data_IF_128134814613
#
_entry.id   IF_128134814613
#
_cell.length_a   1.000
_cell.length_b   1.000
_cell.length_c   1.000
_cell.angle_alpha   90.00
_cell.angle_beta   90.00
_cell.angle_gamma   90.00
#
_symmetry.space_group_name_H-M   'P 1'
#
loop_
_entity.id
_entity.type
_entity.pdbx_description
1 polymer ?
#
# COMPACT_ATOMS: atom_id res chain seq x y z
N UNK A 1 6.83 -20.26 13.50
CA UNK A 1 7.17 -19.75 12.27
C UNK A 1 7.02 -18.48 11.43
N UNK A 2 6.59 -17.82 12.63
CA UNK A 2 6.27 -16.61 12.79
C UNK A 2 7.67 -15.49 12.39
N UNK A 3 8.62 -15.65 13.01
CA UNK A 3 9.50 -15.13 13.66
C UNK A 3 10.52 -15.14 12.09
N UNK A 4 10.69 -15.90 11.30
CA UNK A 4 11.52 -15.48 9.83
C UNK A 4 10.96 -14.83 8.44
N UNK A 5 9.12 -14.08 8.90
CA UNK A 5 8.67 -13.40 7.92
C UNK A 5 9.47 -11.55 8.69
N UNK A 6 9.96 -11.35 9.30
CA UNK A 6 10.04 -9.73 10.14
C UNK A 6 11.54 -9.89 8.75
N UNK A 7 11.95 -9.71 8.13
CA UNK A 7 12.98 -9.11 6.87
C UNK A 7 12.24 -8.86 5.50
N UNK A 8 10.89 -9.23 5.41
CA UNK A 8 10.39 -9.11 4.31
C UNK A 8 9.66 -7.19 4.18
N UNK A 9 10.29 -6.35 3.77
CA UNK A 9 8.94 -5.35 4.06
C UNK A 9 7.97 -5.36 3.14
N UNK A 10 7.27 -4.64 3.89
CA UNK A 10 5.80 -4.73 3.51
C UNK A 10 5.66 -3.85 1.83
N UNK A 11 6.75 -2.59 2.01
CA UNK A 11 6.24 -1.97 1.00
C UNK A 11 7.49 -2.65 -0.22
N UNK A 12 8.28 -3.49 0.03
CA UNK A 12 8.85 -4.70 -0.99
C UNK A 12 7.80 -5.48 -1.57
N UNK A 13 6.97 -6.27 -1.17
CA UNK A 13 6.05 -6.94 -1.15
C UNK A 13 4.91 -6.23 -2.20
N UNK A 14 4.48 -4.86 -1.70
CA UNK A 14 3.30 -3.98 -2.18
C UNK A 14 4.40 -3.75 -3.70
N UNK A 15 5.60 -3.19 -3.87
CA UNK A 15 6.24 -3.46 -4.96
C UNK A 15 6.30 -4.23 -5.99
N UNK A 16 6.82 -5.22 -5.46
CA UNK A 16 6.59 -6.51 -6.04
C UNK A 16 5.61 -7.20 -6.84
N UNK A 17 4.47 -6.59 -5.98
CA UNK A 17 2.90 -6.75 -6.39
C UNK A 17 2.19 -5.59 -7.55
N UNK A 18 2.96 -4.84 -7.50
CA UNK A 18 2.61 -3.55 -8.16
C UNK A 18 3.63 -4.32 -10.10
N UNK A 19 4.80 -4.29 -10.07
CA UNK A 19 5.53 -4.79 -10.98
C UNK A 19 4.74 -6.32 -11.53
N UNK A 20 4.41 -7.33 -10.75
CA UNK A 20 3.70 -8.15 -11.36
C UNK A 20 2.17 -8.07 -12.06
N UNK A 21 1.65 -7.33 -11.72
CA UNK A 21 0.20 -6.49 -11.83
C UNK A 21 0.60 -6.34 -13.43
N UNK A 22 1.60 -4.96 -13.14
CA UNK A 22 2.14 -4.72 -14.92
C UNK A 22 2.52 -6.03 -16.21
N UNK A 23 3.26 -6.66 -15.46
CA UNK A 23 4.15 -7.88 -16.20
C UNK A 23 2.76 -8.98 -16.40
N UNK A 24 2.06 -9.31 -15.65
CA UNK A 24 0.18 -9.76 -16.01
C UNK A 24 -0.15 -9.41 -17.30
N UNK A 25 -0.50 -7.96 -17.06
CA UNK A 25 -0.91 -7.43 -18.35
C UNK A 25 -0.63 -8.06 -19.82
N UNK A 26 1.05 -8.19 -20.18
CA UNK A 26 1.69 -8.59 -21.51
C UNK A 26 2.07 -10.13 -21.35
N UNK A 27 2.14 -10.87 -20.19
CA UNK A 27 2.62 -11.80 -20.11
C UNK A 27 1.66 -12.96 -21.12
N UNK A 28 2.53 -13.90 -21.58
CA UNK A 28 1.38 -15.34 -22.22
C UNK A 28 0.96 -16.11 -20.80
N UNK A 29 0.03 -16.63 -21.96
CA UNK A 29 -1.26 -17.33 -20.71
C UNK A 29 -0.74 -18.62 -19.76
N UNK A 30 0.62 -19.19 -20.27
CA UNK A 30 1.07 -20.23 -19.34
C UNK A 30 2.09 -19.27 -18.15
N UNK A 31 2.51 -17.99 -18.74
CA UNK A 31 2.88 -17.28 -17.50
C UNK A 31 2.33 -16.95 -16.17
N UNK A 32 1.13 -16.56 -16.93
CA UNK A 32 0.38 -16.11 -16.15
C UNK A 32 -0.38 -16.62 -15.03
N UNK A 33 -0.72 -18.16 -15.31
CA UNK A 33 -0.88 -19.31 -14.28
C UNK A 33 0.60 -19.32 -13.51
N UNK A 34 1.10 -19.42 -13.18
CA UNK A 34 2.28 -19.32 -12.43
C UNK A 34 2.63 -18.02 -11.82
N UNK A 35 2.19 -17.08 -12.35
CA UNK A 35 2.03 -15.59 -11.78
C UNK A 35 0.68 -15.53 -10.69
N UNK A 36 -0.60 -16.44 -10.66
CA UNK A 36 -1.15 -16.21 -10.04
C UNK A 36 -0.93 -16.78 -8.35
N UNK A 37 -0.01 -17.78 -8.07
CA UNK A 37 -0.14 -18.07 -7.43
C UNK A 37 1.33 -17.17 -6.63
N UNK A 38 1.70 -16.63 -7.02
CA UNK A 38 2.63 -15.37 -6.84
C UNK A 38 1.99 -14.50 -6.30
N UNK A 39 0.76 -14.45 -6.63
CA UNK A 39 -0.19 -12.75 -6.86
C UNK A 39 -0.57 -13.11 -5.42
N UNK A 40 -1.23 -14.10 -5.32
CA UNK A 40 -2.25 -14.83 -4.30
C UNK A 40 -1.47 -14.98 -3.45
N UNK A 41 -0.38 -15.48 -3.34
CA UNK A 41 0.71 -15.59 -1.65
C UNK A 41 0.95 -14.05 -1.13
N UNK A 42 1.38 -13.30 -1.89
CA UNK A 42 2.03 -11.79 -1.86
C UNK A 42 0.36 -10.91 -1.32
N UNK A 43 -0.84 -10.92 -1.91
CA UNK A 43 -1.57 -10.31 -0.90
C UNK A 43 -2.18 -10.99 0.10
N UNK A 44 -1.80 -12.18 0.16
CA UNK A 44 -2.47 -12.88 1.58
C UNK A 44 -1.32 -12.28 2.37
N UNK A 45 -0.47 -12.29 1.87
CA UNK A 45 1.10 -11.80 3.18
C UNK A 45 0.29 -9.98 3.55
N UNK A 46 0.38 -9.36 2.56
CA UNK A 46 -0.23 -8.11 2.58
C UNK A 46 -1.37 -7.91 3.57
N UNK A 47 -2.48 -8.78 3.43
CA UNK A 47 -3.61 -8.65 4.50
C UNK A 47 -3.64 -9.25 6.02
N UNK A 48 -1.90 -9.99 6.02
CA UNK A 48 -1.90 -10.57 7.18
C UNK A 48 -0.94 -9.51 8.05
N UNK A 49 -0.04 -8.91 7.08
CA UNK A 49 0.57 -7.78 8.07
C UNK A 49 -0.10 -6.39 8.06
N UNK A 50 -0.92 -6.01 7.33
CA UNK A 50 -1.89 -4.86 7.30
C UNK A 50 -2.67 -4.35 8.55
N UNK A 51 -2.99 -5.44 9.33
CA UNK A 51 -3.77 -5.13 10.43
C UNK A 51 -2.17 -4.24 11.78
N UNK A 52 -0.85 -4.55 11.51
CA UNK A 52 0.03 -3.85 12.32
C UNK A 52 0.10 -2.75 11.89
N UNK A 53 0.18 -2.25 10.53
CA UNK A 53 0.33 -1.34 9.69
C UNK A 53 -1.28 -0.02 10.16
N UNK A 54 -2.34 -0.45 10.23
CA UNK A 54 -3.15 0.22 11.39
C UNK A 54 -2.48 1.01 12.55
N UNK A 55 -1.86 0.21 13.26
CA UNK A 55 -0.84 0.52 14.57
C UNK A 55 -0.40 2.11 14.27
N UNK A 56 0.16 2.38 13.13
CA UNK A 56 1.50 3.32 12.94
C UNK A 56 0.87 3.87 11.55
N UNK A 57 0.87 5.36 11.52
CA UNK A 57 0.31 5.90 10.30
C UNK A 57 2.10 5.97 9.65
N UNK A 58 1.73 5.36 8.69
CA UNK A 58 3.35 5.11 7.35
C UNK A 58 2.61 5.90 5.85
N UNK A 59 2.85 6.83 5.61
CA UNK A 59 1.95 7.62 4.44
C UNK A 59 2.51 7.21 3.27
N UNK A 60 3.95 6.15 3.12
CA UNK A 60 4.48 5.67 2.41
C UNK A 60 3.76 4.02 2.25
N UNK A 61 3.84 3.61 3.25
CA UNK A 61 3.43 2.43 3.53
C UNK A 61 1.55 1.89 3.03
N UNK A 62 0.84 3.20 3.14
CA UNK A 62 -0.76 3.26 2.85
C UNK A 62 -0.84 3.75 1.14
N UNK A 63 -0.12 4.51 0.97
CA UNK A 63 0.38 4.35 -0.36
C UNK A 63 0.66 3.66 -1.76
N UNK A 64 1.66 2.82 -0.71
CA UNK A 64 2.07 1.57 -1.56
C UNK A 64 1.12 0.21 -1.80
N UNK A 65 -0.05 0.07 -0.44
CA UNK A 65 -1.05 -0.40 -0.57
C UNK A 65 -2.05 0.01 -1.59
N UNK A 66 -2.38 1.18 -1.50
CA UNK A 66 -3.58 1.81 -1.96
C UNK A 66 -3.16 1.07 -3.44
N UNK A 67 -2.16 1.61 -4.11
CA UNK A 67 -1.84 1.01 -5.35
C UNK A 67 -1.74 -0.41 -5.49
N UNK A 68 -1.26 -1.37 -4.75
CA UNK A 68 -1.96 -2.61 -4.75
C UNK A 68 -3.25 -3.09 -4.91
N UNK A 69 -3.72 -2.49 -3.99
CA UNK A 69 -5.22 -2.69 -3.88
C UNK A 69 -5.77 -2.39 -5.02
N UNK A 70 -6.21 -1.00 -5.27
CA UNK A 70 -6.58 -0.54 -6.89
C UNK A 70 -6.27 -1.29 -8.08
N UNK A 71 -5.00 -1.81 -8.17
CA UNK A 71 -5.03 -3.22 -9.20
C UNK A 71 -5.38 -4.25 -9.09
N UNK A 72 -5.59 -5.06 -8.00
CA UNK A 72 -5.52 -6.33 -7.75
C UNK A 72 -7.68 -6.04 -7.45
N UNK A 73 -8.21 -4.77 -7.63
CA UNK A 73 -9.60 -4.91 -7.31
C UNK A 73 -9.96 -5.10 -5.82
N UNK A 74 -8.93 -5.05 -4.61
CA UNK A 74 -9.32 -5.34 -3.48
C UNK A 74 -9.85 -4.20 -2.94
N UNK A 75 -11.18 -4.64 -2.31
CA UNK A 75 -12.34 -2.98 -2.16
C UNK A 75 -12.03 -3.19 -0.43
N UNK A 76 -11.86 -4.47 0.32
CA UNK A 76 -12.20 -4.88 1.72
C UNK A 76 -10.60 -5.83 1.94
N UNK A 77 -10.49 -5.50 3.34
CA UNK A 77 -9.47 -6.41 3.99
C UNK A 77 -10.33 -6.84 5.19
N UNK A 78 -10.79 -8.52 5.67
CA UNK A 78 -11.17 -8.92 6.61
C UNK A 78 -12.55 -8.16 7.06
N UNK A 79 -13.26 -7.92 5.83
CA UNK A 79 -14.49 -7.34 5.82
C UNK A 79 -14.59 -5.82 6.18
N UNK A 80 -13.53 -5.40 6.38
CA UNK A 80 -13.51 -3.32 6.64
C UNK A 80 -12.97 -2.71 5.33
N UNK A 81 -13.44 -1.63 5.37
CA UNK A 81 -13.22 -0.90 3.88
C UNK A 81 -11.69 -0.03 4.14
N UNK A 82 -10.48 -1.18 3.95
CA UNK A 82 -9.34 -0.59 4.23
C UNK A 82 -9.09 0.99 3.72
N UNK A 83 -9.44 1.52 2.93
CA UNK A 83 -9.76 2.57 2.06
C UNK A 83 -10.17 3.82 3.18
N UNK A 84 -11.10 3.87 3.74
CA UNK A 84 -11.96 4.66 4.47
C UNK A 84 -11.01 4.67 6.26
N UNK A 85 -10.58 3.40 6.59
CA UNK A 85 -10.10 3.17 7.78
C UNK A 85 -8.53 4.32 8.01
N UNK A 86 -8.31 4.08 6.61
CA UNK A 86 -6.67 4.46 6.85
C UNK A 86 -6.65 6.07 6.02
N UNK A 87 -7.79 6.56 5.27
CA UNK A 87 -8.17 7.49 5.49
C UNK A 87 -8.31 8.83 6.65
N UNK A 88 -9.09 8.19 7.44
CA UNK A 88 -9.20 8.39 8.82
C UNK A 88 -8.40 8.83 10.15
N UNK A 89 -7.73 8.07 10.00
CA UNK A 89 -5.96 7.75 10.41
C UNK A 89 -4.96 9.11 9.61
N UNK A 90 -5.15 8.92 8.44
CA UNK A 90 -4.34 10.28 7.99
C UNK A 90 -5.26 11.79 8.20
N UNK A 91 -6.01 11.50 8.42
CA UNK A 91 -6.36 13.34 8.62
C UNK A 91 -6.58 13.69 10.08
N UNK A 92 -6.73 12.26 11.10
CA UNK A 92 -6.53 12.40 12.07
C UNK A 92 -5.28 12.46 12.72
N UNK A 93 -4.00 12.49 11.54
CA UNK A 93 -2.52 12.90 11.96
C UNK A 93 -2.22 13.89 11.46
N UNK A 94 -3.16 15.16 10.83
CA UNK A 94 -3.22 16.45 10.09
C UNK A 94 -2.61 17.21 11.01
N UNK A 95 -1.45 17.94 10.89
CA UNK A 95 -1.49 19.03 11.58
C UNK A 95 -2.52 20.20 11.27
N UNK A 96 -3.78 20.71 12.30
CA UNK A 96 -4.55 21.76 11.40
C UNK A 96 -4.28 23.15 11.59
N UNK A 97 -3.35 23.50 12.29
CA UNK A 97 -2.49 24.29 12.32
C UNK A 97 -1.68 24.72 10.82
N UNK A 98 -1.42 24.00 10.47
CA UNK A 98 -0.01 24.52 9.31
C UNK A 98 -0.49 23.33 8.19
N UNK A 99 -1.68 22.45 8.63
CA UNK A 99 -2.25 21.36 7.45
C UNK A 99 -1.25 20.42 7.02
N UNK A 100 0.24 20.48 7.77
CA UNK A 100 0.79 19.19 7.36
C UNK A 100 0.49 17.68 8.02
N UNK A 101 0.86 17.15 7.11
CA UNK A 101 0.94 15.76 7.35
C UNK A 101 2.24 15.22 7.73
N UNK A 102 2.31 14.67 9.31
CA UNK A 102 3.43 14.89 10.50
C UNK A 102 3.68 13.19 9.94
N UNK A 103 4.66 12.77 10.01
CA UNK A 103 5.38 11.36 9.99
C UNK A 103 5.69 10.74 12.00
N UNK A 104 4.45 9.89 12.03
CA UNK A 104 4.35 9.71 13.32
C UNK A 104 5.04 8.57 14.03
N UNK A 105 6.28 8.42 12.91
CA UNK A 105 7.17 7.00 13.10
C UNK A 105 8.34 7.55 12.59
N UNK A 106 9.48 7.69 13.59
CA UNK A 106 11.01 7.95 13.71
C UNK A 106 11.89 8.02 12.20
N UNK A 107 11.12 7.98 11.35
CA UNK A 107 12.51 8.46 9.97
C UNK A 107 12.29 9.87 9.92
N UNK A 108 13.22 10.76 10.70
CA UNK A 108 13.38 11.63 10.48
C UNK A 108 14.17 12.07 8.92
N UNK A 109 13.13 12.44 7.77
CA UNK A 109 13.82 12.39 6.84
C UNK A 109 15.53 13.62 6.66
N UNK A 110 16.13 12.78 6.57
CA UNK A 110 17.73 12.94 6.71
C UNK A 110 17.82 14.14 5.72
N UNK A 111 16.91 14.95 4.81
CA UNK A 111 17.04 15.61 3.73
C UNK A 111 16.82 16.98 4.56
N UNK A 112 16.29 17.42 5.51
CA UNK A 112 15.56 19.06 6.21
C UNK A 112 14.47 18.88 5.45
N UNK A 113 14.00 17.83 4.73
CA UNK A 113 12.95 18.04 3.92
C UNK A 113 11.25 17.71 4.25
N UNK A 114 11.21 17.66 5.72
CA UNK A 114 10.48 16.91 6.22
C UNK A 114 8.93 16.83 6.38
N UNK A 115 8.34 17.82 5.79
CA UNK A 115 6.90 17.63 5.66
C UNK A 115 6.69 17.25 4.57
N UNK A 116 7.52 17.87 3.11
CA UNK A 116 6.88 17.55 2.04
C UNK A 116 6.36 15.78 1.62
N UNK A 117 7.52 15.16 1.68
CA UNK A 117 7.25 14.06 0.94
C UNK A 117 5.45 12.81 1.81
N UNK A 118 5.68 13.14 3.47
CA UNK A 118 4.55 12.63 4.09
C UNK A 118 3.42 13.32 3.24
N UNK A 119 3.85 14.37 3.62
CA UNK A 119 2.23 15.53 2.60
C UNK A 119 1.97 15.00 1.35
N UNK A 120 2.73 14.73 0.37
CA UNK A 120 2.46 14.38 -1.26
C UNK A 120 1.87 13.08 -1.05
N UNK A 121 2.43 12.07 0.33
CA UNK A 121 2.09 10.72 0.09
C UNK A 121 0.75 10.69 0.64
N UNK A 122 0.55 11.03 1.09
CA UNK A 122 -1.05 11.41 1.80
C UNK A 122 -2.42 12.01 1.33
N UNK A 123 -1.91 12.97 0.76
CA UNK A 123 -2.44 13.74 -0.49
C UNK A 123 -2.54 12.81 -1.77
N UNK A 124 -1.69 11.92 -2.16
CA UNK A 124 -1.91 10.75 -3.13
C UNK A 124 -2.57 9.92 -3.12
N UNK A 125 -2.63 9.22 -1.51
CA UNK A 125 -3.67 7.97 -1.12
C UNK A 125 -4.90 8.55 -1.00
N UNK A 126 -5.14 10.00 -0.01
CA UNK A 126 -6.31 10.49 -0.55
C UNK A 126 -7.70 10.62 -1.69
N UNK A 127 -6.61 10.60 -2.44
CA UNK A 127 -7.26 11.15 -3.79
C UNK A 127 -7.73 9.77 -4.33
N UNK A 128 -7.06 8.85 -4.18
CA UNK A 128 -6.80 7.82 -4.88
C UNK A 128 -6.69 7.28 -6.27
N UNK A 129 -5.06 8.57 -6.04
CA UNK A 129 -4.50 8.57 -7.28
C UNK A 129 -4.90 7.63 -8.59
N UNK A 130 -4.36 6.21 -7.95
CA UNK A 130 -3.93 5.08 -8.78
C UNK A 130 -5.44 4.95 -9.75
N UNK A 131 -4.68 4.72 -10.86
CA UNK A 131 -6.09 4.12 -11.72
C UNK A 131 -5.70 2.43 -11.83
N UNK A 132 -7.08 2.15 -12.11
CA UNK A 132 -7.44 0.52 -13.11
C UNK A 132 -6.05 0.26 -13.95
N UNK A 133 -5.57 -0.69 -13.52
CA UNK A 133 -5.19 -1.38 -15.07
C UNK A 133 -6.36 -2.11 -15.47
N UNK A 134 -6.20 -1.76 -16.90
CA UNK A 134 -8.01 -1.82 -17.27
C UNK A 134 -7.84 -3.58 -17.95
N UNK A 135 -6.70 -4.18 -17.90
CA UNK A 135 -6.23 -5.58 -18.19
C UNK A 135 -6.68 -6.80 -17.08
N UNK A 136 -6.86 -6.09 -16.04
CA UNK A 136 -6.95 -7.15 -14.18
C UNK A 136 -7.98 -7.53 -13.55
N UNK A 137 -9.17 -6.86 -14.32
CA UNK A 137 -10.13 -7.75 -13.88
C UNK A 137 -11.18 -8.10 -14.71
N UNK A 138 -11.14 -9.12 -15.49
CA UNK A 138 -12.24 -9.82 -16.06
C UNK A 138 -11.90 -11.00 -15.48
#
# INVERSE_FOLDING_TARGET
MLKQLSYVSFNMVCTALGNLAMAYSFAPDSAKEEMKDQIAGGLHYCQIILEEYYKKVNYYDYYSWERVAVFYGVTSVKGRDWHHDMSEKICDAQNMSTGEFVHTGGAIDRSGRAPLMPTAYAVLFLKKATKKLRYIVE
#
